data_IF_767206425100
#
_entry.id   IF_767206425100
#
_cell.length_a   1.000
_cell.length_b   1.000
_cell.length_c   1.000
_cell.angle_alpha   90.00
_cell.angle_beta   90.00
_cell.angle_gamma   90.00
#
_symmetry.space_group_name_H-M   'P 1'
#
loop_
_entity.id
_entity.type
_entity.pdbx_description
1 polymer ?
#
# COMPACT_ATOMS: atom_id res chain seq x y z
N UNK A 1 12.00 12.43 40.19
CA UNK A 1 11.49 11.96 39.13
C UNK A 1 10.32 12.60 38.49
N UNK A 2 10.27 13.50 37.44
CA UNK A 2 8.83 13.97 36.78
C UNK A 2 8.09 13.19 36.16
N UNK A 3 7.25 12.50 36.25
CA UNK A 3 6.95 11.71 35.36
C UNK A 3 5.77 12.93 34.18
N UNK A 4 6.40 12.79 33.32
CA UNK A 4 5.74 13.30 32.22
C UNK A 4 4.98 11.89 31.49
N UNK A 5 3.32 12.74 31.99
CA UNK A 5 2.27 12.09 31.81
C UNK A 5 2.46 12.21 30.42
N UNK A 6 2.61 10.71 29.57
CA UNK A 6 2.46 10.90 27.70
C UNK A 6 1.34 11.36 27.53
N UNK A 7 1.27 12.10 26.53
CA UNK A 7 -0.01 12.75 25.89
C UNK A 7 -1.02 11.64 25.57
N UNK A 8 -2.50 12.36 25.99
CA UNK A 8 -3.68 11.35 25.98
C UNK A 8 -3.29 10.90 24.16
N UNK A 9 -3.01 9.77 23.49
CA UNK A 9 -2.94 8.89 22.54
C UNK A 9 -4.43 8.81 21.72
N UNK A 10 -5.30 9.58 22.20
CA UNK A 10 -6.53 9.38 22.28
C UNK A 10 -7.32 8.71 20.95
N UNK A 11 -6.85 9.01 19.60
CA UNK A 11 -7.07 8.73 18.18
C UNK A 11 -5.51 8.27 17.61
N UNK A 12 -4.98 8.04 18.16
CA UNK A 12 -4.16 7.15 16.64
C UNK A 12 -4.81 6.01 16.00
N UNK A 13 -5.17 6.79 14.97
CA UNK A 13 -5.86 5.82 13.72
C UNK A 13 -4.43 4.93 13.68
N UNK A 14 -4.63 3.18 13.78
CA UNK A 14 -3.45 2.91 13.76
C UNK A 14 -2.89 2.59 12.63
N UNK A 15 -1.26 3.12 12.14
CA UNK A 15 -0.60 3.29 11.10
C UNK A 15 -1.13 2.69 10.34
N UNK A 16 -1.27 1.65 10.27
CA UNK A 16 -1.75 0.39 10.16
C UNK A 16 -2.95 0.46 9.01
N UNK A 17 -3.74 1.54 9.66
CA UNK A 17 -5.33 1.80 8.69
C UNK A 17 -5.02 2.94 7.68
N UNK A 18 -4.17 3.16 8.02
CA UNK A 18 -3.90 5.04 7.59
C UNK A 18 -2.71 4.43 6.51
N UNK A 19 -1.96 3.12 6.63
CA UNK A 19 -1.36 2.83 5.38
C UNK A 19 -2.14 1.71 4.30
N UNK A 20 -3.17 1.03 5.17
CA UNK A 20 -4.29 0.26 4.81
C UNK A 20 -5.01 0.92 3.20
N UNK A 21 -5.38 1.88 3.00
CA UNK A 21 -6.21 2.57 1.83
C UNK A 21 -4.88 2.97 1.38
N UNK A 22 -4.03 3.90 1.18
CA UNK A 22 -2.79 3.84 0.15
C UNK A 22 -2.30 2.24 -0.41
N UNK A 23 -2.13 1.18 0.50
CA UNK A 23 -2.12 -0.03 -0.22
C UNK A 23 -2.98 -0.76 -0.74
N UNK A 24 -3.98 -0.50 -0.66
CA UNK A 24 -5.42 -1.06 -1.17
C UNK A 24 -5.32 0.06 -2.30
N UNK A 25 -5.18 1.07 -2.90
CA UNK A 25 -5.20 1.84 -4.15
C UNK A 25 -4.27 1.20 -5.09
N UNK A 26 -3.33 1.09 -4.26
CA UNK A 26 -1.81 0.50 -5.16
C UNK A 26 -2.32 -0.89 -5.87
N UNK A 27 -2.57 -1.62 -4.92
CA UNK A 27 -2.96 -2.78 -5.59
C UNK A 27 -4.03 -3.15 -6.78
N UNK A 28 -4.89 -2.21 -6.15
CA UNK A 28 -6.11 -1.64 -7.09
C UNK A 28 -5.42 -1.29 -8.46
N UNK A 29 -4.18 -0.32 -8.53
CA UNK A 29 -3.91 0.65 -9.81
C UNK A 29 -3.60 -0.88 -11.07
N UNK A 30 -2.58 -1.33 -9.98
CA UNK A 30 -1.22 -2.26 -10.47
C UNK A 30 -2.47 -3.40 -11.18
N UNK A 31 -3.55 -4.12 -10.83
CA UNK A 31 -4.28 -4.61 -11.00
C UNK A 31 -5.21 -3.87 -12.25
N UNK A 32 -5.63 -3.13 -12.00
CA UNK A 32 -6.33 -2.18 -13.58
C UNK A 32 -5.38 -2.06 -14.81
N UNK A 33 -3.91 -1.60 -14.48
CA UNK A 33 -3.11 -1.59 -15.03
C UNK A 33 -2.67 -3.22 -16.06
N UNK A 34 -2.84 -3.97 -15.47
CA UNK A 34 -2.78 -5.53 -16.00
C UNK A 34 -3.85 -5.62 -17.06
N UNK A 35 -4.92 -5.74 -16.08
CA UNK A 35 -6.69 -5.34 -16.69
C UNK A 35 -6.85 -4.80 -18.31
N UNK A 36 -5.64 -3.55 -18.38
CA UNK A 36 -6.21 -2.50 -19.55
C UNK A 36 -4.91 -3.14 -20.75
N UNK A 37 -4.38 -4.31 -20.55
CA UNK A 37 -2.95 -4.57 -21.44
C UNK A 37 -3.33 -5.82 -21.77
N UNK A 38 -2.98 -6.12 -23.47
CA UNK A 38 -3.06 -7.58 -24.25
C UNK A 38 -2.74 -8.44 -23.67
N UNK A 39 -3.59 -9.48 -24.04
CA UNK A 39 -3.18 -10.82 -23.03
C UNK A 39 -1.27 -11.47 -23.61
N UNK A 40 -0.71 -10.93 -24.79
CA UNK A 40 0.71 -11.59 -24.31
C UNK A 40 1.48 -10.32 -23.66
N UNK A 41 0.87 -9.67 -23.52
CA UNK A 41 1.95 -8.49 -22.28
C UNK A 41 1.39 -8.20 -20.98
N UNK A 42 0.62 -9.13 -20.49
CA UNK A 42 0.18 -9.35 -19.20
C UNK A 42 1.56 -9.89 -18.43
N UNK A 43 1.71 -10.68 -18.95
CA UNK A 43 3.32 -11.31 -18.13
C UNK A 43 4.28 -10.07 -17.75
N UNK A 44 4.55 -9.62 -18.92
CA UNK A 44 5.67 -8.34 -18.15
C UNK A 44 5.02 -7.40 -17.74
N UNK A 45 3.97 -7.03 -17.38
CA UNK A 45 3.06 -5.44 -16.87
C UNK A 45 3.37 -6.40 -15.50
N UNK A 46 2.48 -7.40 -15.07
CA UNK A 46 2.63 -8.15 -13.76
C UNK A 46 3.93 -8.64 -13.33
N UNK A 47 4.97 -8.68 -13.78
CA UNK A 47 6.22 -8.82 -13.05
C UNK A 47 6.96 -7.33 -12.55
N UNK A 48 6.69 -6.56 -13.54
CA UNK A 48 7.21 -4.87 -13.05
C UNK A 48 6.00 -4.65 -12.04
N UNK A 49 4.49 -4.75 -11.78
CA UNK A 49 3.30 -4.24 -11.05
C UNK A 49 4.30 -5.20 -9.77
N UNK A 50 4.36 -6.33 -9.88
CA UNK A 50 4.80 -7.36 -8.29
C UNK A 50 6.04 -6.49 -7.97
N UNK A 51 7.22 -6.00 -8.78
CA UNK A 51 8.53 -5.40 -8.11
C UNK A 51 7.90 -4.51 -7.62
N UNK A 52 7.48 -3.40 -8.50
CA UNK A 52 6.98 -1.97 -7.92
C UNK A 52 5.71 -2.63 -6.45
N UNK A 53 5.16 -3.35 -6.12
CA UNK A 53 4.25 -3.75 -4.78
C UNK A 53 5.57 -3.82 -3.64
N UNK A 54 6.41 -5.09 -4.01
CA UNK A 54 7.51 -5.37 -3.42
C UNK A 54 8.32 -4.43 -2.84
N UNK A 55 8.20 -3.25 -3.86
CA UNK A 55 8.85 -2.27 -2.83
C UNK A 55 8.46 -0.88 -1.98
N UNK A 56 7.02 -0.95 -2.33
CA UNK A 56 6.45 -0.36 -1.11
C UNK A 56 5.71 -1.30 -0.08
N UNK A 57 6.18 -1.91 -0.27
CA UNK A 57 5.69 -3.10 1.16
C UNK A 57 6.95 -3.24 1.75
#
# INVERSE_FOLDING_TARGET
MVSVQSPPGGREVPYARVLLLPAMLMAAATGAAVASVTPPARPAVTWCGAVATLMVI
#
